data_IF_704630704841
#
_entry.id   IF_704630704841
#
_cell.length_a   1.000
_cell.length_b   1.000
_cell.length_c   1.000
_cell.angle_alpha   90.00
_cell.angle_beta   90.00
_cell.angle_gamma   90.00
#
_symmetry.space_group_name_H-M   'P 1'
#
loop_
_entity.id
_entity.type
_entity.pdbx_description
1 polymer ?
#
# COMPACT_ATOMS: atom_id res chain seq x y z
N UNK A 1 -11.71 -52.40 8.98
CA UNK A 1 -11.94 -53.90 8.18
C UNK A 1 -10.84 -54.79 9.35
N UNK A 2 -9.99 -54.47 9.89
CA UNK A 2 -9.02 -55.40 10.36
C UNK A 2 -9.97 -56.06 11.91
N UNK A 3 -9.81 -57.41 12.19
CA UNK A 3 -10.23 -57.67 13.15
C UNK A 3 -9.69 -58.79 13.39
N UNK A 4 -10.31 -59.48 14.29
CA UNK A 4 -9.53 -60.96 15.26
C UNK A 4 -9.86 -62.07 14.11
N UNK A 5 -9.83 -62.21 13.50
CA UNK A 5 -10.60 -63.38 12.23
C UNK A 5 -9.80 -63.21 10.53
N UNK A 6 -9.34 -61.89 10.66
CA UNK A 6 -9.33 -60.96 8.81
C UNK A 6 -8.61 -59.81 9.60
N UNK A 7 -7.08 -60.32 9.33
CA UNK A 7 -6.13 -59.50 9.67
C UNK A 7 -5.33 -58.84 8.18
N UNK A 8 -5.79 -58.92 7.26
CA UNK A 8 -5.54 -58.81 5.95
C UNK A 8 -7.00 -58.71 5.52
N UNK A 9 -7.42 -57.79 5.04
CA UNK A 9 -9.05 -57.55 4.57
C UNK A 9 -8.64 -56.99 3.12
N UNK A 10 -9.30 -57.93 2.29
CA UNK A 10 -9.22 -57.13 0.87
C UNK A 10 -10.29 -56.72 0.20
N UNK A 11 -10.69 -56.00 1.27
CA UNK A 11 -12.49 -55.55 0.84
C UNK A 11 -11.78 -53.76 1.49
N UNK A 12 -12.50 -52.84 0.39
CA UNK A 12 -12.37 -51.40 0.56
C UNK A 12 -14.12 -50.92 0.60
N UNK A 13 -14.25 -50.02 0.72
CA UNK A 13 -15.31 -49.32 0.64
C UNK A 13 -15.60 -48.35 -0.37
N UNK A 14 -16.30 -48.65 -1.46
CA UNK A 14 -16.36 -47.60 -2.41
C UNK A 14 -15.81 -46.44 -1.94
N UNK A 15 -15.70 -45.37 -3.02
CA UNK A 15 -14.96 -43.66 -2.54
C UNK A 15 -16.34 -43.35 -2.82
N UNK A 16 -16.55 -42.18 -1.96
CA UNK A 16 -17.96 -41.05 -1.95
C UNK A 16 -17.49 -40.33 -3.60
N UNK A 17 -18.94 -40.05 -3.62
CA UNK A 17 -18.50 -39.08 -5.10
C UNK A 17 -17.99 -37.74 -4.99
N UNK A 18 -16.95 -36.95 -5.40
CA UNK A 18 -16.51 -36.13 -5.97
C UNK A 18 -17.40 -34.68 -5.64
N UNK A 19 -17.53 -34.11 -4.77
CA UNK A 19 -18.25 -32.48 -4.77
C UNK A 19 -17.55 -31.19 -5.72
N UNK A 20 -18.30 -31.16 -7.13
CA UNK A 20 -17.93 -29.85 -7.51
C UNK A 20 -18.47 -28.77 -7.72
N UNK A 21 -17.83 -27.48 -6.94
CA UNK A 21 -18.29 -26.47 -6.43
C UNK A 21 -17.84 -25.32 -7.57
N UNK A 22 -18.28 -24.28 -7.67
CA UNK A 22 -18.02 -23.54 -8.31
C UNK A 22 -17.30 -22.01 -7.45
N UNK A 23 -16.42 -21.91 -7.16
CA UNK A 23 -15.42 -20.82 -6.11
C UNK A 23 -15.15 -19.54 -6.95
N UNK A 24 -15.58 -18.08 -5.86
CA UNK A 24 -15.06 -17.16 -6.16
C UNK A 24 -14.04 -16.84 -5.63
N UNK A 25 -12.54 -16.69 -6.48
CA UNK A 25 -11.43 -16.11 -6.11
C UNK A 25 -11.04 -14.57 -5.81
N UNK A 26 -11.10 -14.14 -4.88
CA UNK A 26 -11.11 -12.33 -5.02
C UNK A 26 -9.39 -12.47 -4.45
N UNK A 27 -8.81 -12.14 -4.90
CA UNK A 27 -7.30 -11.22 -4.42
C UNK A 27 -7.89 -10.24 -3.75
N UNK A 28 -7.34 -10.07 -2.75
CA UNK A 28 -7.75 -8.72 -1.60
C UNK A 28 -6.75 -8.15 -1.41
N UNK A 29 -5.19 -8.46 -1.39
CA UNK A 29 -3.61 -7.62 -1.23
C UNK A 29 -3.18 -7.18 -2.82
N UNK A 30 -3.58 -6.45 -3.03
CA UNK A 30 -2.88 -5.48 -4.05
C UNK A 30 -1.18 -5.43 -3.86
N UNK A 31 -0.34 -4.66 -2.52
CA UNK A 31 0.63 -4.41 -2.90
C UNK A 31 0.37 -4.37 -0.83
N UNK A 32 1.69 -4.26 -0.41
CA UNK A 32 2.11 -4.17 0.68
C UNK A 32 2.11 -2.42 1.13
N UNK A 33 2.32 -1.58 0.02
CA UNK A 33 2.53 -0.22 0.18
C UNK A 33 1.56 0.53 -0.83
N UNK A 34 0.64 1.09 -0.79
CA UNK A 34 0.15 2.05 -1.57
C UNK A 34 0.60 3.48 -1.54
N UNK A 35 1.02 4.26 -2.37
CA UNK A 35 1.56 5.56 -2.61
C UNK A 35 0.67 6.55 -3.03
N UNK A 36 0.14 7.39 -2.16
CA UNK A 36 -0.76 8.42 -2.23
C UNK A 36 -0.15 9.63 -2.57
N UNK A 37 -0.40 10.85 -3.13
CA UNK A 37 -0.05 12.23 -3.41
C UNK A 37 -0.51 12.51 -4.56
N UNK A 38 -0.76 14.01 -5.01
CA UNK A 38 -1.25 14.81 -5.98
C UNK A 38 -0.65 14.35 -7.28
N UNK A 39 -0.71 14.54 -8.75
CA UNK A 39 -0.27 14.12 -9.40
C UNK A 39 0.75 14.91 -9.66
N UNK A 40 2.04 14.54 -10.33
CA UNK A 40 3.47 15.42 -9.98
C UNK A 40 4.06 15.30 -8.48
N UNK A 41 3.40 14.86 -7.68
CA UNK A 41 4.29 14.79 -6.65
C UNK A 41 5.24 13.52 -5.89
N UNK A 42 5.72 13.06 -7.31
CA UNK A 42 7.03 12.50 -7.27
C UNK A 42 7.05 11.01 -7.04
N UNK A 43 5.40 10.79 -7.27
CA UNK A 43 5.27 9.09 -6.92
C UNK A 43 6.61 7.98 -7.48
N UNK A 44 6.13 8.03 -8.74
CA UNK A 44 6.54 7.26 -9.93
C UNK A 44 8.18 7.35 -9.87
N UNK A 45 8.55 8.75 -9.56
CA UNK A 45 10.42 8.84 -9.17
C UNK A 45 10.56 7.85 -7.45
N UNK A 46 9.85 8.34 -6.68
CA UNK A 46 10.44 8.05 -5.68
C UNK A 46 9.88 6.10 -5.56
N UNK A 47 9.41 5.88 -6.33
CA UNK A 47 9.13 4.35 -6.77
C UNK A 47 10.30 3.47 -7.26
N UNK A 48 11.08 4.23 -8.25
CA UNK A 48 12.24 4.14 -9.32
C UNK A 48 12.90 4.47 -8.58
N UNK A 49 13.43 4.88 -7.56
CA UNK A 49 14.32 5.40 -7.05
C UNK A 49 14.61 4.20 -5.66
N UNK A 50 13.68 3.81 -5.14
CA UNK A 50 13.75 2.99 -4.00
C UNK A 50 13.50 1.39 -4.47
N UNK A 51 13.02 1.35 -5.51
CA UNK A 51 12.95 -0.11 -6.13
C UNK A 51 14.58 -0.70 -6.88
N UNK A 52 14.82 -2.01 -7.08
CA UNK A 52 16.28 -2.09 -7.45
C UNK A 52 15.46 -2.93 -8.97
N UNK A 53 14.44 -2.71 -9.50
CA UNK A 53 14.11 -2.98 -10.76
C UNK A 53 13.48 -2.24 -11.42
N UNK A 54 13.20 -1.97 -12.80
CA UNK A 54 11.99 -1.18 -13.53
C UNK A 54 10.20 -1.23 -12.66
N UNK A 55 10.32 -0.88 -12.45
CA UNK A 55 8.60 -0.85 -12.09
C UNK A 55 7.97 -1.61 -13.45
N UNK A 56 7.07 -2.79 -13.08
CA UNK A 56 6.55 -3.52 -13.48
C UNK A 56 5.35 -2.62 -13.74
N UNK A 57 4.63 -2.32 -15.09
CA UNK A 57 2.98 -2.29 -14.89
C UNK A 57 2.51 -3.67 -15.50
N UNK A 58 1.47 -3.57 -14.39
CA UNK A 58 0.74 -4.50 -13.84
C UNK A 58 -0.81 -4.39 -14.48
N UNK A 59 -1.11 -5.69 -15.33
CA UNK A 59 -2.46 -5.33 -15.82
C UNK A 59 -3.42 -6.44 -14.91
N UNK A 60 -4.41 -5.64 -14.18
CA UNK A 60 -5.19 -6.72 -12.74
C UNK A 60 -6.25 -6.45 -13.95
N UNK A 61 -7.12 -7.68 -13.55
CA UNK A 61 -8.63 -7.74 -14.09
C UNK A 61 -9.22 -6.48 -13.28
N UNK A 62 -9.99 -5.53 -13.70
CA UNK A 62 -10.80 -5.05 -13.14
C UNK A 62 -10.39 -3.63 -12.70
N UNK A 63 -9.13 -3.09 -13.33
CA UNK A 63 -8.54 -1.98 -13.08
C UNK A 63 -8.64 -0.90 -14.70
N UNK A 64 -9.01 -0.31 -14.69
CA UNK A 64 -9.01 0.85 -15.84
C UNK A 64 -7.55 1.83 -15.69
N UNK A 65 -6.99 1.76 -14.84
CA UNK A 65 -5.50 2.32 -14.40
C UNK A 65 -4.78 1.65 -13.84
N UNK A 66 -3.35 1.49 -15.04
CA UNK A 66 -2.76 0.13 -14.63
C UNK A 66 -1.67 0.61 -13.73
N UNK A 67 -1.91 0.05 -12.32
CA UNK A 67 -0.96 0.21 -11.69
C UNK A 67 0.46 -0.47 -11.72
N UNK A 68 1.47 0.95 -11.39
CA UNK A 68 2.86 0.27 -11.84
C UNK A 68 3.29 0.07 -10.04
N UNK A 69 4.22 -1.46 -10.12
CA UNK A 69 4.30 -2.16 -8.97
C UNK A 69 5.67 -2.02 -8.98
N UNK A 70 6.80 -1.90 -8.25
CA UNK A 70 7.78 -2.07 -7.55
C UNK A 70 8.05 -2.89 -6.12
N UNK A 71 8.96 -3.65 -6.58
CA UNK A 71 9.23 -4.44 -5.20
C UNK A 71 10.54 -4.00 -4.39
N UNK A 72 10.52 -3.89 -3.45
CA UNK A 72 11.37 -3.55 -2.42
C UNK A 72 12.39 -4.55 -1.99
N UNK A 73 13.84 -4.83 -2.12
CA UNK A 73 14.10 -6.01 -1.23
C UNK A 73 15.06 -5.60 -0.42
N UNK A 74 14.82 -6.31 0.94
CA UNK A 74 16.12 -6.42 2.02
C UNK A 74 16.41 -7.86 2.82
N UNK A 75 17.26 -8.18 2.23
CA UNK A 75 18.08 -9.25 2.59
C UNK A 75 17.35 -10.83 2.73
N UNK A 76 16.21 -10.78 3.66
CA UNK A 76 15.30 -11.83 3.35
C UNK A 76 13.95 -11.84 3.48
N UNK A 77 13.39 -10.23 2.98
CA UNK A 77 12.29 -9.73 2.83
C UNK A 77 11.71 -9.58 1.48
N UNK A 78 10.92 -8.87 1.31
CA UNK A 78 10.22 -8.52 0.25
C UNK A 78 8.89 -7.48 0.47
N UNK A 79 8.80 -6.18 -0.03
CA UNK A 79 7.57 -5.38 0.18
C UNK A 79 7.40 -4.93 -1.33
N UNK A 80 6.10 -4.98 -1.63
CA UNK A 80 5.39 -4.78 -2.91
C UNK A 80 4.90 -3.18 -2.45
N UNK A 81 5.48 -2.11 -3.46
CA UNK A 81 4.72 -1.03 -3.13
C UNK A 81 4.10 -0.85 -5.30
N UNK A 82 2.90 -0.16 -4.43
CA UNK A 82 1.97 0.33 -5.56
C UNK A 82 2.38 1.76 -6.26
N UNK A 83 2.39 2.31 -6.93
CA UNK A 83 1.85 3.54 -7.58
C UNK A 83 0.72 3.28 -8.16
N UNK A 84 -0.24 3.98 -7.78
CA UNK A 84 -1.52 3.56 -8.29
C UNK A 84 -1.49 5.17 -8.82
N UNK A 85 -1.93 5.50 -10.15
CA UNK A 85 -2.51 6.44 -10.76
C UNK A 85 -4.02 7.29 -10.43
N UNK A 86 -4.38 8.28 -10.37
CA UNK A 86 -5.57 9.16 -10.61
C UNK A 86 -6.33 9.75 -9.31
N UNK A 87 -5.55 9.95 -8.13
CA UNK A 87 -5.89 10.40 -7.18
C UNK A 87 -6.91 11.56 -7.65
N UNK A 88 -6.17 12.86 -8.28
CA UNK A 88 -6.95 14.07 -8.49
C UNK A 88 -7.21 14.14 -9.66
N UNK A 89 -7.39 13.52 -10.61
CA UNK A 89 -7.11 14.24 -11.93
C UNK A 89 -8.80 14.76 -12.09
N UNK A 90 -9.72 13.92 -11.50
CA UNK A 90 -11.13 14.85 -11.54
C UNK A 90 -12.26 14.42 -10.62
N UNK A 91 -11.47 14.98 -9.58
CA UNK A 91 -12.13 15.13 -8.46
C UNK A 91 -12.92 16.58 -8.25
N UNK A 92 -12.52 17.53 -9.20
CA UNK A 92 -13.12 18.78 -9.45
C UNK A 92 -14.47 19.08 -10.48
N UNK A 93 -14.49 17.46 -11.30
CA UNK A 93 -15.58 17.78 -11.99
C UNK A 93 -16.70 16.50 -12.10
N UNK A 94 -16.89 16.16 -11.05
CA UNK A 94 -17.49 15.53 -10.33
C UNK A 94 -18.15 13.94 -10.98
N UNK A 95 -16.62 13.62 -12.00
CA UNK A 95 -17.08 12.55 -12.38
C UNK A 95 -15.87 10.91 -11.17
N UNK A 96 -17.14 10.20 -11.12
CA UNK A 96 -16.60 9.29 -10.07
C UNK A 96 -15.44 8.16 -10.41
N UNK A 97 -14.39 8.32 -10.62
CA UNK A 97 -12.89 8.03 -11.04
C UNK A 97 -12.41 7.43 -9.58
N UNK A 98 -12.68 8.20 -8.73
CA UNK A 98 -12.34 8.14 -7.37
C UNK A 98 -12.08 7.42 -6.55
N UNK A 99 -13.65 6.84 -6.82
CA UNK A 99 -14.21 5.29 -5.52
C UNK A 99 -13.29 4.14 -5.88
N UNK A 100 -13.30 4.02 -7.75
CA UNK A 100 -12.07 2.70 -8.38
C UNK A 100 -10.84 2.77 -7.73
N UNK A 101 -10.10 4.36 -7.45
CA UNK A 101 -8.86 4.44 -7.24
C UNK A 101 -8.52 3.97 -5.53
N UNK A 102 -9.22 4.57 -4.72
CA UNK A 102 -9.61 4.02 -3.20
C UNK A 102 -9.76 3.09 -2.84
N UNK A 103 -10.18 1.64 -4.00
CA UNK A 103 -10.61 0.51 -3.88
C UNK A 103 -9.62 -0.06 -3.81
N UNK A 104 -8.30 0.35 -4.86
CA UNK A 104 -7.08 -0.15 -4.62
C UNK A 104 -6.28 0.24 -3.32
N UNK A 105 -6.57 1.44 -3.10
CA UNK A 105 -5.78 1.80 -1.88
C UNK A 105 -6.28 1.15 -0.67
N UNK A 106 -7.30 0.42 -0.94
CA UNK A 106 -8.32 -0.23 0.91
C UNK A 106 -7.74 -1.58 0.65
N UNK A 107 -6.83 -2.08 -0.57
CA UNK A 107 -5.69 -3.26 -0.68
C UNK A 107 -4.69 -3.10 -0.63
N UNK A 108 -3.94 -2.08 -0.01
CA UNK A 108 -2.55 -1.75 0.44
C UNK A 108 -2.71 -1.92 2.51
N UNK A 109 -1.78 -1.93 2.96
CA UNK A 109 -1.39 -2.75 4.43
C UNK A 109 -1.22 -1.04 4.95
N UNK A 110 -0.26 -0.48 4.24
CA UNK A 110 0.19 0.87 4.62
C UNK A 110 0.33 1.69 4.04
N UNK A 111 0.01 3.12 3.75
CA UNK A 111 -0.24 4.15 2.80
C UNK A 111 0.78 5.17 2.90
N UNK A 112 2.10 5.44 1.67
CA UNK A 112 2.62 6.62 1.94
C UNK A 112 2.35 7.67 0.89
N UNK A 113 2.01 8.71 2.02
CA UNK A 113 1.57 9.86 1.52
C UNK A 113 2.80 10.81 0.89
N UNK A 114 3.13 11.16 -0.08
CA UNK A 114 3.61 12.29 -0.40
C UNK A 114 2.90 13.27 -0.88
N UNK A 115 3.83 14.38 0.09
CA UNK A 115 3.70 15.87 -0.25
C UNK A 115 4.69 16.76 -1.12
N UNK A 116 4.33 17.02 -1.70
CA UNK A 116 5.06 18.29 -3.07
C UNK A 116 5.57 19.36 -2.37
N UNK A 117 7.26 19.42 -1.77
CA UNK A 117 7.57 21.02 -1.13
C UNK A 117 7.61 21.90 -2.11
N UNK A 118 7.79 21.23 -3.81
CA UNK A 118 7.41 22.61 -4.42
C UNK A 118 6.43 23.47 -4.37
N UNK A 119 5.58 22.80 -4.09
CA UNK A 119 3.66 23.00 -4.22
C UNK A 119 3.68 24.71 -3.89
N UNK A 120 2.57 25.10 -3.97
CA UNK A 120 2.09 26.43 -3.67
C UNK A 120 1.59 26.70 -2.20
N UNK A 121 1.04 25.49 -1.55
CA UNK A 121 0.37 24.91 -0.69
C UNK A 121 0.21 23.56 -0.19
N UNK A 122 2.19 23.18 0.06
CA UNK A 122 1.84 21.99 1.19
C UNK A 122 0.88 21.09 1.52
N UNK A 123 0.47 22.25 2.89
CA UNK A 123 -0.62 21.52 3.47
C UNK A 123 -1.98 21.76 3.38
N UNK A 124 -2.56 22.62 2.26
CA UNK A 124 -3.76 22.21 1.61
C UNK A 124 -3.75 20.91 1.03
N UNK A 125 -2.79 20.66 0.22
CA UNK A 125 -2.48 19.32 -0.82
C UNK A 125 -3.10 18.10 -0.06
N UNK A 126 -2.22 18.46 1.09
CA UNK A 126 -2.41 17.44 2.29
C UNK A 126 -3.31 17.29 2.63
N UNK A 127 -4.50 18.10 3.15
CA UNK A 127 -5.88 18.61 3.58
C UNK A 127 -6.99 17.62 2.71
N UNK A 128 -6.44 18.06 1.30
CA UNK A 128 -7.58 17.91 0.07
C UNK A 128 -7.51 15.94 0.46
N UNK A 129 -6.43 15.67 -0.17
CA UNK A 129 -5.83 14.02 0.10
C UNK A 129 -7.05 13.35 1.27
N UNK A 130 -6.55 14.25 2.23
CA UNK A 130 -7.33 13.26 3.81
C UNK A 130 -8.99 13.33 3.52
N UNK A 131 -9.28 14.73 3.19
CA UNK A 131 -10.70 15.03 3.03
C UNK A 131 -11.48 13.82 2.32
N UNK A 132 -10.49 13.05 1.10
CA UNK A 132 -11.35 12.63 -0.36
C UNK A 132 -11.52 11.16 0.35
N UNK A 133 -9.80 10.22 1.48
CA UNK A 133 -10.01 9.50 2.01
C UNK A 133 -11.03 9.70 2.79
N UNK A 134 -11.32 10.18 4.02
CA UNK A 134 -12.20 10.44 4.65
C UNK A 134 -13.69 10.23 4.21
N UNK A 135 -14.26 11.24 2.84
CA UNK A 135 -15.06 10.84 2.30
C UNK A 135 -14.96 9.49 1.74
N UNK A 136 -14.57 9.17 1.38
CA UNK A 136 -14.78 7.82 0.55
C UNK A 136 -15.40 6.59 1.96
N UNK A 137 -14.62 6.81 3.27
CA UNK A 137 -14.64 6.07 4.30
C UNK A 137 -14.40 4.76 4.12
N UNK A 138 -14.81 3.50 4.44
CA UNK A 138 -14.10 2.11 4.30
C UNK A 138 -13.32 1.99 5.38
N UNK A 139 -13.20 2.46 6.52
CA UNK A 139 -12.07 2.12 6.78
C UNK A 139 -10.35 2.90 6.96
N UNK A 140 -10.68 3.45 5.29
CA UNK A 140 -9.53 4.25 4.66
C UNK A 140 -8.45 5.11 5.98
N UNK A 141 -9.21 5.41 6.97
CA UNK A 141 -8.50 6.66 7.51
C UNK A 141 -8.02 6.58 8.70
N UNK A 142 -8.29 4.77 9.30
CA UNK A 142 -7.70 3.91 9.72
C UNK A 142 -6.54 3.36 9.59
N UNK A 143 -5.99 3.44 8.71
CA UNK A 143 -4.92 3.02 7.77
C UNK A 143 -3.48 3.37 8.34
N UNK A 144 -2.45 2.68 8.76
CA UNK A 144 -1.37 3.11 9.03
C UNK A 144 -0.71 4.33 7.64
N UNK A 145 -0.58 5.36 7.92
CA UNK A 145 -0.16 6.59 7.26
C UNK A 145 1.69 7.36 7.68
N UNK A 146 2.18 7.01 6.28
CA UNK A 146 3.68 7.14 6.53
C UNK A 146 3.65 8.90 6.20
N UNK A 147 3.92 10.06 6.08
CA UNK A 147 3.48 10.79 5.96
C UNK A 147 5.21 11.37 5.08
N UNK A 148 5.73 12.15 3.98
CA UNK A 148 6.86 12.42 3.42
C UNK A 148 6.88 13.48 2.55
N UNK A 149 7.73 14.45 2.93
CA UNK A 149 8.14 15.35 1.75
C UNK A 149 8.72 15.11 0.80
N UNK A 150 8.38 15.27 -0.25
CA UNK A 150 9.02 14.99 -1.76
C UNK A 150 9.74 16.05 -1.97
N UNK A 151 10.65 16.14 -3.18
CA UNK A 151 11.27 17.37 -3.73
C UNK A 151 12.08 18.25 -3.00
N UNK A 152 12.55 17.75 -1.66
CA UNK A 152 13.06 18.66 -0.46
C UNK A 152 14.56 19.38 -1.41
N UNK A 153 15.01 19.00 -2.38
CA UNK A 153 16.46 19.48 -2.92
C UNK A 153 15.76 20.88 -4.01
N UNK A 154 14.51 20.82 -3.93
CA UNK A 154 14.09 21.87 -4.57
C UNK A 154 13.42 23.34 -3.62
N UNK A 155 13.78 23.06 -2.76
CA UNK A 155 12.69 24.14 -1.41
C UNK A 155 14.33 24.81 -0.97
N UNK A 156 14.51 25.85 -0.29
CA UNK A 156 15.36 26.33 1.05
C UNK A 156 15.16 25.10 2.11
N UNK A 157 16.05 25.10 2.94
CA UNK A 157 15.99 24.44 4.13
C UNK A 157 14.91 24.92 5.22
N UNK A 158 14.96 26.65 5.06
CA UNK A 158 14.37 27.47 6.00
C UNK A 158 12.26 26.93 5.72
N UNK A 159 12.37 26.98 4.28
CA UNK A 159 10.58 26.80 3.64
C UNK A 159 11.01 25.21 4.13
N UNK A 160 11.51 24.48 4.09
CA UNK A 160 11.34 23.03 4.10
C UNK A 160 10.41 23.12 5.69
N UNK A 161 11.79 23.61 6.64
CA UNK A 161 11.25 23.23 8.23
C UNK A 161 9.78 23.48 8.56
N UNK A 162 9.62 24.86 7.55
CA UNK A 162 8.32 25.59 8.13
C UNK A 162 7.15 24.74 7.36
N UNK A 163 7.63 24.17 6.42
CA UNK A 163 6.43 22.81 5.51
C UNK A 163 6.31 21.86 6.88
N UNK A 164 7.21 21.33 7.33
CA UNK A 164 7.34 20.03 8.48
C UNK A 164 6.15 20.46 9.37
N UNK A 165 6.79 21.36 9.88
CA UNK A 165 6.35 22.08 11.65
C UNK A 165 4.66 21.79 10.94
N UNK A 166 4.20 22.54 9.94
CA UNK A 166 3.11 22.76 9.79
C UNK A 166 2.06 21.77 9.58
N UNK A 167 2.90 20.52 8.91
CA UNK A 167 2.24 19.32 8.64
C UNK A 167 1.92 18.94 9.60
N UNK A 168 3.29 18.94 10.91
CA UNK A 168 3.02 17.51 12.20
C UNK A 168 2.82 18.67 12.50
N UNK A 169 2.10 19.73 12.85
CA UNK A 169 1.11 20.19 13.68
C UNK A 169 -0.51 19.89 13.80
N UNK A 170 -0.94 19.96 12.28
CA UNK A 170 -1.72 19.21 11.54
C UNK A 170 -2.08 17.71 11.61
N UNK A 171 -1.22 17.30 11.54
CA UNK A 171 -1.64 15.44 11.36
C UNK A 171 -1.26 14.73 12.19
N UNK A 172 -0.47 15.50 13.64
CA UNK A 172 0.14 14.52 14.71
C UNK A 172 0.80 13.47 14.24
N UNK A 173 1.91 13.60 13.80
CA UNK A 173 2.57 12.42 13.19
C UNK A 173 3.75 12.81 12.38
N UNK A 174 5.12 12.35 12.48
CA UNK A 174 6.00 12.75 12.31
C UNK A 174 6.60 12.99 10.55
N UNK A 175 7.01 13.61 9.98
CA UNK A 175 7.17 13.69 8.89
C UNK A 175 8.40 13.27 8.08
N UNK A 176 8.54 12.47 7.20
CA UNK A 176 9.90 12.26 6.84
C UNK A 176 10.09 13.40 5.55
N UNK A 177 11.91 13.78 5.21
CA UNK A 177 11.73 14.38 3.95
C UNK A 177 12.91 13.57 2.96
N UNK A 178 12.04 13.51 1.70
CA UNK A 178 12.81 12.73 0.49
C UNK A 178 13.43 13.77 -0.43
N UNK A 179 14.50 13.23 -1.28
CA UNK A 179 15.00 13.29 -2.39
C UNK A 179 14.90 12.37 -3.53
N UNK A 180 14.09 11.86 -4.54
CA UNK A 180 14.21 11.00 -5.23
C UNK A 180 15.95 10.87 -6.14
N UNK A 181 16.15 12.63 -6.58
CA UNK A 181 16.75 12.74 -7.30
C UNK A 181 18.29 12.92 -6.58
N UNK A 182 18.33 13.65 -5.39
CA UNK A 182 19.33 13.22 -4.98
C UNK A 182 19.88 12.00 -3.98
N UNK A 183 18.60 11.00 -4.02
CA UNK A 183 18.83 10.32 -2.86
C UNK A 183 18.52 10.22 -1.88
N UNK A 184 18.13 11.39 -0.92
CA UNK A 184 18.11 12.00 0.45
C UNK A 184 17.27 11.27 0.87
N UNK A 185 17.22 10.99 1.54
CA UNK A 185 16.29 10.31 3.18
C UNK A 185 15.65 8.72 2.81
N UNK A 186 16.14 8.75 1.52
CA UNK A 186 15.82 7.03 0.89
C UNK A 186 15.84 5.79 2.03
N UNK A 187 16.90 5.87 2.34
CA UNK A 187 17.38 4.39 3.23
C UNK A 187 16.65 4.41 4.38
N UNK A 188 16.24 5.66 5.33
CA UNK A 188 15.65 5.89 6.27
C UNK A 188 14.18 5.41 5.94
N UNK A 189 13.38 5.83 4.83
CA UNK A 189 12.07 5.47 4.44
C UNK A 189 11.98 3.92 4.44
N UNK A 190 13.07 3.49 3.52
CA UNK A 190 13.05 1.89 3.31
C UNK A 190 13.07 1.16 4.68
N UNK A 191 14.00 1.55 5.99
CA UNK A 191 13.99 0.85 7.14
C UNK A 191 12.26 0.89 7.60
N UNK A 192 12.17 2.35 7.59
CA UNK A 192 10.54 2.40 8.28
C UNK A 192 9.33 1.92 7.59
N UNK A 193 9.52 1.58 6.50
CA UNK A 193 8.52 0.67 5.30
C UNK A 193 9.10 -0.68 5.97
N UNK A 194 9.83 -1.46 5.96
CA UNK A 194 10.04 -2.83 6.63
C UNK A 194 9.65 -2.86 8.08
N UNK A 195 9.81 -1.96 8.65
CA UNK A 195 9.39 -2.08 10.18
C UNK A 195 8.18 -1.80 10.33
N UNK A 196 7.47 -1.35 9.46
CA UNK A 196 5.50 -0.99 9.79
C UNK A 196 5.25 -2.11 9.17
N UNK A 197 5.49 -2.92 8.27
CA UNK A 197 4.95 -3.68 7.61
C UNK A 197 4.96 -5.07 8.31
N UNK A 198 6.06 -5.05 8.88
CA UNK A 198 5.96 -6.24 9.62
C UNK A 198 5.85 -6.65 11.11
N UNK A 199 5.25 -5.53 11.53
CA UNK A 199 4.63 -5.12 12.30
C UNK A 199 3.17 -5.50 12.43
N UNK A 200 2.80 -5.16 11.06
CA UNK A 200 1.33 -5.53 10.82
C UNK A 200 1.20 -6.45 10.68
N UNK A 201 2.29 -7.81 9.82
CA UNK A 201 2.16 -9.03 9.41
C UNK A 201 1.99 -10.11 10.72
N UNK A 202 3.02 -9.47 11.69
CA UNK A 202 2.95 -10.66 13.00
C UNK A 202 1.71 -10.26 13.79
N UNK A 203 1.01 -8.75 13.61
CA UNK A 203 -0.09 -8.51 14.37
C UNK A 203 -1.70 -9.83 13.36
N UNK A 204 -1.45 -9.74 12.49
CA UNK A 204 -1.83 -11.00 12.21
C UNK A 204 -1.81 -12.39 12.41
N UNK A 205 -0.67 -13.00 12.16
CA UNK A 205 -0.44 -14.30 12.75
C UNK A 205 -1.11 -14.79 14.04
N UNK A 206 -0.89 -13.92 15.28
CA UNK A 206 -1.60 -13.91 16.28
C UNK A 206 -2.66 -14.03 16.40
N UNK A 207 -3.61 -13.27 15.06
CA UNK A 207 -5.05 -13.36 15.03
C UNK A 207 -5.86 -14.58 14.79
N UNK A 208 -5.43 -15.02 13.53
CA UNK A 208 -5.48 -16.74 12.77
C UNK A 208 -4.79 -17.80 13.74
N UNK A 209 -4.01 -18.02 14.62
CA UNK A 209 -3.72 -19.08 15.34
C UNK A 209 -4.81 -19.56 16.25
N UNK A 210 -6.24 -19.14 15.92
CA UNK A 210 -7.12 -19.67 16.83
C UNK A 210 -8.21 -19.70 15.90
N UNK A 211 -7.97 -20.97 14.59
CA UNK A 211 -8.79 -21.62 13.87
C UNK A 211 -8.28 -22.96 14.95
N UNK A 212 -9.67 -23.62 15.75
CA UNK A 212 -9.40 -25.06 15.96
C UNK A 212 -10.43 -25.58 15.13
N UNK A 213 -10.57 -26.47 14.39
CA UNK A 213 -11.76 -27.36 13.71
C UNK A 213 -12.78 -27.65 14.55
#
# INVERSE_FOLDING_TARGET
>A
FKNSKEQAPRRSNPGLEGEEIWVWLRLKILADVGLLGLPNAGKSSLLSAITNAKPKIGNYPYTTLTPQLGILRNYNQEIVLADIPGLINDAHKGVGIGTRFLGHIERCKVLLHLIDAKSKNPLQNYKDIIKEITKYGKGLEKKTQILIISKADLVSEKKLKVIIKKIEEYSKSSVLVSSSVKRIGLNELIDILFAKVDKLNNNKEIKEEKWSP
#
